data_IF_211566157209
#
_entry.id   IF_211566157209
#
_cell.length_a   1.000
_cell.length_b   1.000
_cell.length_c   1.000
_cell.angle_alpha   90.00
_cell.angle_beta   90.00
_cell.angle_gamma   90.00
#
_symmetry.space_group_name_H-M   'P 1'
#
loop_
_entity.id
_entity.type
_entity.pdbx_description
1 polymer ?
#
# COMPACT_ATOMS: atom_id res chain seq x y z
N UNK A 1 7.63 16.16 -24.52
CA UNK A 1 6.16 16.67 -24.13
C UNK A 1 6.30 18.05 -23.36
N UNK A 2 4.91 18.35 -23.53
CA UNK A 2 5.06 19.97 -23.05
C UNK A 2 5.03 19.91 -21.46
N UNK A 3 4.90 19.11 -20.48
CA UNK A 3 4.64 18.50 -19.61
C UNK A 3 6.54 18.76 -18.69
N UNK A 4 7.19 18.05 -19.45
CA UNK A 4 8.79 18.19 -19.23
C UNK A 4 9.32 19.17 -19.66
N UNK A 5 8.79 20.13 -20.52
CA UNK A 5 9.05 21.72 -20.81
C UNK A 5 8.92 22.99 -19.92
N UNK A 6 7.21 22.55 -19.57
CA UNK A 6 6.94 23.93 -18.24
C UNK A 6 7.63 23.38 -17.27
N UNK A 7 8.07 22.57 -16.28
CA UNK A 7 8.66 21.44 -15.50
C UNK A 7 9.89 21.13 -15.19
N UNK A 8 10.75 21.92 -16.53
CA UNK A 8 12.11 21.61 -16.39
C UNK A 8 13.09 22.62 -16.01
N UNK A 9 13.95 21.94 -14.71
CA UNK A 9 14.49 22.76 -13.63
C UNK A 9 13.91 22.61 -12.51
N UNK A 10 12.57 22.51 -12.66
CA UNK A 10 11.86 22.44 -11.07
C UNK A 10 12.33 21.29 -10.45
N UNK A 11 12.87 21.55 -8.92
CA UNK A 11 12.86 20.11 -7.93
C UNK A 11 12.10 20.67 -6.86
N UNK A 12 11.78 19.86 -5.57
CA UNK A 12 11.33 19.42 -4.58
C UNK A 12 12.22 19.74 -3.84
N UNK A 13 12.02 20.70 -2.65
CA UNK A 13 13.29 20.84 -1.74
C UNK A 13 12.63 20.28 -0.24
N UNK A 14 13.12 20.05 0.64
CA UNK A 14 12.89 20.22 1.88
C UNK A 14 13.80 20.82 2.82
N UNK A 15 13.59 22.03 3.47
CA UNK A 15 14.77 22.33 3.80
C UNK A 15 15.43 23.01 2.87
N UNK A 16 16.60 22.64 2.35
CA UNK A 16 17.89 23.00 1.84
C UNK A 16 18.30 21.97 0.78
N UNK A 17 17.64 20.91 0.83
CA UNK A 17 17.76 19.77 0.48
C UNK A 17 17.16 19.28 -0.88
N UNK A 18 17.41 18.60 -2.00
CA UNK A 18 16.23 18.11 -2.75
C UNK A 18 15.78 16.72 -2.44
N UNK A 19 14.45 16.42 -2.10
CA UNK A 19 13.43 14.98 -1.67
C UNK A 19 13.93 14.25 -2.67
N UNK A 20 13.60 13.48 -1.68
CA UNK A 20 13.53 11.73 -2.59
C UNK A 20 12.19 11.78 -3.23
N UNK A 21 11.68 11.97 -3.96
CA UNK A 21 9.88 12.03 -4.73
C UNK A 21 9.73 10.55 -4.75
N UNK A 22 9.52 9.99 -3.60
CA UNK A 22 8.73 8.13 -4.01
C UNK A 22 7.42 8.74 -4.78
N UNK A 23 7.06 7.72 -5.54
CA UNK A 23 6.00 7.39 -5.35
C UNK A 23 5.42 6.26 -6.15
N UNK A 24 4.01 5.36 -6.24
CA UNK A 24 3.54 4.10 -6.78
C UNK A 24 2.31 4.36 -7.45
N UNK A 25 1.76 3.56 -7.73
CA UNK A 25 0.90 3.56 -8.67
C UNK A 25 -0.50 3.63 -8.19
N UNK A 26 -1.25 3.18 -7.31
CA UNK A 26 -2.58 2.99 -7.12
C UNK A 26 -2.34 3.20 -5.30
N UNK A 27 -3.28 3.92 -4.66
CA UNK A 27 -3.45 4.39 -3.43
C UNK A 27 -4.87 3.34 -2.98
N UNK A 28 -5.10 2.82 -1.53
CA UNK A 28 -6.58 2.49 -0.93
C UNK A 28 -6.85 3.32 -0.79
N UNK A 29 -6.70 4.42 -0.81
CA UNK A 29 -7.34 5.95 -0.17
C UNK A 29 -6.64 6.42 0.89
N UNK A 30 -5.31 5.75 1.05
CA UNK A 30 -4.71 5.73 2.03
C UNK A 30 -2.93 5.64 1.61
N UNK A 31 -2.49 6.60 2.21
CA UNK A 31 -0.63 6.47 1.81
C UNK A 31 -0.05 6.04 3.06
N UNK A 32 1.29 5.63 3.38
CA UNK A 32 2.04 5.16 4.56
C UNK A 32 3.54 6.08 4.52
N UNK A 33 3.72 6.20 5.96
CA UNK A 33 5.11 6.92 5.77
C UNK A 33 6.15 5.81 5.53
N UNK A 34 7.56 6.67 5.32
CA UNK A 34 8.84 5.78 4.95
C UNK A 34 9.17 4.79 6.02
N UNK A 35 8.58 4.52 6.95
CA UNK A 35 8.98 4.21 8.69
C UNK A 35 8.40 2.33 7.84
N UNK A 36 7.58 2.06 6.48
CA UNK A 36 7.73 1.17 5.98
C UNK A 36 8.82 0.19 5.81
N UNK A 37 9.93 0.69 5.71
CA UNK A 37 11.23 0.31 5.06
C UNK A 37 11.95 -0.06 6.45
N UNK A 38 11.29 0.54 7.57
CA UNK A 38 12.33 -0.11 8.60
C UNK A 38 13.02 1.37 8.83
N UNK A 39 12.69 2.13 8.42
CA UNK A 39 13.57 3.69 8.25
C UNK A 39 12.97 4.96 9.64
N UNK A 40 13.84 5.02 9.99
CA UNK A 40 13.37 6.18 10.96
C UNK A 40 12.53 6.87 10.42
N UNK A 41 10.94 7.35 10.51
CA UNK A 41 10.20 8.36 9.89
C UNK A 41 10.31 9.85 9.46
N UNK A 42 11.32 10.32 10.82
CA UNK A 42 12.06 11.22 10.92
C UNK A 42 12.99 12.04 9.77
N UNK A 43 13.22 10.28 8.74
CA UNK A 43 14.24 10.94 8.07
C UNK A 43 14.02 11.72 7.04
N UNK A 44 12.72 11.17 6.71
CA UNK A 44 11.62 11.90 5.40
C UNK A 44 10.46 11.96 6.33
N UNK A 45 10.33 13.95 6.54
CA UNK A 45 9.21 14.48 7.34
C UNK A 45 8.19 15.12 5.78
N UNK A 46 8.71 14.79 5.03
CA UNK A 46 7.60 15.17 4.09
C UNK A 46 6.89 13.87 3.52
N UNK A 47 7.38 12.59 4.01
CA UNK A 47 7.01 11.68 3.47
C UNK A 47 5.78 11.00 4.39
N UNK A 48 4.22 12.02 3.97
CA UNK A 48 3.63 11.42 5.52
C UNK A 48 2.30 10.29 4.75
N UNK A 49 2.19 9.20 5.60
CA UNK A 49 0.66 8.81 5.81
C UNK A 49 -0.70 9.57 6.12
N UNK A 50 -1.39 9.70 4.60
CA UNK A 50 -2.29 10.78 4.79
C UNK A 50 -3.89 10.19 3.90
N UNK A 51 -4.88 10.70 4.19
CA UNK A 51 -6.15 10.44 3.42
C UNK A 51 -5.76 10.99 2.30
N UNK A 52 -6.25 9.87 1.11
CA UNK A 52 -6.06 10.57 -0.41
C UNK A 52 -7.45 10.63 -1.08
N UNK A 53 -8.38 11.76 -0.35
CA UNK A 53 -9.35 12.58 -0.90
C UNK A 53 -9.09 14.53 -0.41
N UNK A 54 -10.31 14.88 -0.55
CA UNK A 54 -10.28 16.58 -0.37
C UNK A 54 -10.35 17.03 0.99
N UNK A 55 -9.17 17.65 1.49
CA UNK A 55 -9.34 17.49 3.01
C UNK A 55 -8.77 16.48 3.73
N UNK A 56 -8.36 15.73 3.12
CA UNK A 56 -7.40 14.86 3.87
C UNK A 56 -6.31 14.86 4.42
N UNK A 57 -6.84 14.29 6.08
CA UNK A 57 -5.99 14.08 7.57
C UNK A 57 -4.36 13.31 7.48
N UNK A 58 -3.73 13.60 8.03
CA UNK A 58 -1.99 13.15 8.45
C UNK A 58 -2.39 11.77 9.03
N UNK A 59 -2.24 10.48 8.68
CA UNK A 59 -2.82 9.25 9.50
C UNK A 59 -1.72 9.11 10.31
N UNK A 60 -2.07 8.47 11.61
CA UNK A 60 -1.04 7.59 12.46
C UNK A 60 -1.11 6.36 12.48
N UNK A 61 -0.58 5.45 13.26
CA UNK A 61 -0.64 3.87 13.49
C UNK A 61 -2.14 3.48 13.93
N UNK A 62 -2.65 2.48 12.99
CA UNK A 62 -4.28 1.79 13.36
C UNK A 62 -4.32 0.73 13.85
N UNK A 63 -5.02 0.50 14.29
CA UNK A 63 -5.56 -1.14 14.99
C UNK A 63 -5.94 -1.78 13.85
N UNK A 64 -6.00 -3.19 13.87
CA UNK A 64 -6.53 -4.08 13.06
C UNK A 64 -8.07 -3.79 12.49
N UNK A 65 -8.63 -3.92 13.44
CA UNK A 65 -10.00 -3.96 13.71
C UNK A 65 -10.28 -2.81 12.64
N UNK A 66 -9.81 -1.53 13.10
CA UNK A 66 -10.41 -0.73 12.17
C UNK A 66 -9.80 -0.46 10.40
N UNK A 67 -8.49 -0.55 10.52
CA UNK A 67 -8.10 -1.00 9.49
C UNK A 67 -8.88 -2.16 8.80
N UNK A 68 -8.88 -3.51 9.11
CA UNK A 68 -10.11 -4.60 8.61
C UNK A 68 -11.26 -3.65 7.81
N UNK A 69 -11.77 -2.93 8.94
CA UNK A 69 -13.58 -2.73 8.37
C UNK A 69 -13.03 -1.27 7.46
N UNK A 70 -12.14 -0.75 7.30
CA UNK A 70 -11.89 0.24 6.19
C UNK A 70 -11.53 -0.52 4.88
N UNK A 71 -10.73 -1.43 5.08
CA UNK A 71 -10.38 -2.24 3.77
C UNK A 71 -11.32 -2.90 2.84
N UNK A 72 -12.54 -3.04 3.93
CA UNK A 72 -13.46 -4.23 3.11
C UNK A 72 -14.27 -3.12 2.52
N UNK A 73 -14.63 -2.04 2.78
CA UNK A 73 -15.91 -0.68 2.59
C UNK A 73 -15.39 -0.57 1.16
N UNK A 74 -16.76 -1.10 0.35
CA UNK A 74 -15.69 -0.51 -1.14
C UNK A 74 -16.63 1.43 -1.39
N UNK A 75 -17.63 1.95 -0.27
CA UNK A 75 -18.15 3.10 -0.55
C UNK A 75 -17.03 4.64 -0.10
N UNK A 76 -16.17 3.66 -0.20
CA UNK A 76 -14.76 4.83 0.11
C UNK A 76 -14.45 5.64 -0.69
N UNK A 77 -15.07 7.22 -0.48
CA UNK A 77 -14.54 8.57 -1.40
C UNK A 77 -12.66 8.91 -1.26
N UNK A 78 -12.06 8.66 -2.74
CA UNK A 78 -10.96 8.88 -2.73
C UNK A 78 -10.61 9.59 -3.82
N UNK A 79 -9.32 9.93 -4.11
CA UNK A 79 -9.12 10.75 -5.45
C UNK A 79 -8.71 9.22 -6.50
N UNK A 80 -8.27 8.24 -6.17
CA UNK A 80 -8.70 7.10 -6.97
C UNK A 80 -9.52 5.94 -7.15
N UNK A 81 -10.53 6.23 -6.12
CA UNK A 81 -11.40 5.23 -5.97
C UNK A 81 -12.13 4.95 -7.39
N UNK A 82 -11.82 5.00 -8.45
CA UNK A 82 -12.32 4.41 -9.75
C UNK A 82 -11.28 3.74 -10.45
N UNK A 83 -10.11 3.81 -10.21
CA UNK A 83 -8.92 2.47 -10.83
C UNK A 83 -9.41 1.34 -10.39
N UNK A 84 -9.30 0.46 -10.95
CA UNK A 84 -9.32 -1.65 -10.17
C UNK A 84 -8.56 -1.50 -9.55
N UNK A 85 -7.38 -1.64 -9.13
CA UNK A 85 -6.56 -1.77 -7.95
C UNK A 85 -7.00 -0.85 -6.41
N UNK A 86 -7.72 -0.16 -6.90
CA UNK A 86 -8.32 1.18 -5.26
C UNK A 86 -8.61 -0.07 -4.17
N UNK A 87 -9.31 -1.37 -4.66
CA UNK A 87 -9.27 -2.43 -4.63
C UNK A 87 -9.56 -3.84 -4.86
N UNK A 88 -8.95 -4.97 -3.98
CA UNK A 88 -8.67 -5.95 -4.58
C UNK A 88 -8.67 -7.12 -3.67
N UNK A 89 -9.04 -8.11 -4.30
CA UNK A 89 -9.03 -9.74 -3.35
C UNK A 89 -8.43 -10.90 -3.77
N UNK A 90 -7.87 -11.73 -3.06
CA UNK A 90 -7.64 -13.00 -3.40
C UNK A 90 -7.49 -14.10 -2.20
N UNK A 91 -7.88 -15.53 -2.84
CA UNK A 91 -7.94 -16.62 -2.14
C UNK A 91 -6.28 -17.10 -2.04
N UNK A 92 -5.56 -17.35 -0.94
CA UNK A 92 -4.23 -17.78 -0.79
C UNK A 92 -4.75 -19.34 0.23
N UNK A 93 -4.66 -20.78 -0.76
CA UNK A 93 -4.29 -21.99 -0.13
C UNK A 93 -3.25 -21.94 0.88
N UNK A 94 -3.75 -22.47 2.02
CA UNK A 94 -2.83 -22.87 3.04
C UNK A 94 -1.55 -23.69 2.40
N UNK A 95 -1.81 -25.05 1.67
CA UNK A 95 -0.73 -25.56 0.91
C UNK A 95 0.21 -24.59 0.14
N UNK A 96 -0.15 -23.93 -0.48
CA UNK A 96 0.48 -22.65 -1.38
C UNK A 96 1.35 -22.19 -0.09
N UNK A 97 0.38 -21.63 0.62
CA UNK A 97 1.39 -20.88 1.85
C UNK A 97 2.19 -21.38 2.67
N UNK A 98 2.30 -22.65 3.18
CA UNK A 98 2.94 -23.53 3.35
C UNK A 98 4.90 -23.64 2.76
N UNK A 99 4.41 -23.82 1.26
CA UNK A 99 5.27 -24.47 0.30
C UNK A 99 6.28 -22.94 0.57
N UNK A 100 5.78 -22.05 0.86
CA UNK A 100 6.91 -20.43 0.46
C UNK A 100 7.10 -20.04 1.87
N UNK A 101 6.48 -20.12 3.17
CA UNK A 101 6.85 -19.56 4.18
C UNK A 101 7.15 -21.00 4.92
N UNK A 102 8.48 -20.46 5.61
CA UNK A 102 9.12 -21.72 6.23
C UNK A 102 9.20 -21.51 7.58
N UNK A 103 9.92 -22.31 8.09
CA UNK A 103 9.55 -22.56 10.10
C UNK A 103 8.32 -22.49 10.59
N UNK A 104 6.95 -22.70 10.10
CA UNK A 104 5.72 -22.68 10.26
C UNK A 104 5.29 -24.28 10.18
N UNK A 105 5.37 -24.89 9.59
CA UNK A 105 5.00 -26.41 9.15
C UNK A 105 3.91 -26.15 8.41
N UNK A 106 2.71 -26.75 8.26
CA UNK A 106 1.53 -26.71 7.58
C UNK A 106 0.75 -25.95 8.47
N UNK A 107 0.32 -24.53 7.91
CA UNK A 107 -0.32 -22.99 8.15
C UNK A 107 -1.31 -23.47 8.73
N UNK A 108 -1.67 -23.24 9.87
CA UNK A 108 -3.21 -23.23 10.25
C UNK A 108 -3.66 -21.61 10.66
N UNK A 109 -2.75 -20.70 10.61
CA UNK A 109 -3.65 -19.64 10.99
C UNK A 109 -2.34 -18.14 10.15
N UNK A 110 -2.59 -16.90 10.20
CA UNK A 110 -2.77 -15.40 9.77
C UNK A 110 -3.24 -14.52 10.35
N UNK A 111 -2.05 -13.69 11.13
CA UNK A 111 -2.74 -12.33 11.25
C UNK A 111 -1.59 -11.34 11.28
N UNK A 112 -2.05 -10.09 10.87
CA UNK A 112 -1.47 -9.07 11.03
C UNK A 112 -1.55 -8.56 12.33
N UNK A 113 -0.49 -8.66 12.90
CA UNK A 113 -0.15 -8.60 14.59
C UNK A 113 0.11 -6.63 14.39
N UNK A 114 1.08 -5.91 13.65
CA UNK A 114 1.56 -4.61 13.81
C UNK A 114 1.08 -4.12 12.54
N UNK A 115 0.53 -2.53 12.60
CA UNK A 115 0.41 -2.18 11.13
C UNK A 115 1.11 -0.86 11.25
N UNK A 116 1.65 0.09 10.22
CA UNK A 116 1.97 1.34 10.44
C UNK A 116 0.98 2.38 10.21
N UNK A 117 1.37 3.55 10.03
CA UNK A 117 0.45 4.74 9.83
C UNK A 117 0.40 4.31 8.57
N UNK A 118 -1.62 4.87 8.37
CA UNK A 118 -2.54 4.45 7.09
C UNK A 118 -2.76 3.30 6.90
N UNK A 119 -2.50 2.47 7.93
CA UNK A 119 -2.69 0.76 8.19
C UNK A 119 -2.08 -0.59 7.26
N UNK A 120 -1.13 0.17 6.68
CA UNK A 120 -0.40 -0.47 5.99
C UNK A 120 0.23 -1.86 7.14
N UNK A 121 0.44 -3.40 6.63
CA UNK A 121 1.21 -4.08 7.51
C UNK A 121 2.29 -3.83 7.44
N UNK A 122 2.52 -4.01 8.68
CA UNK A 122 3.96 -3.96 9.55
C UNK A 122 4.76 -5.33 9.77
N UNK A 123 3.55 -6.15 10.76
CA UNK A 123 4.14 -7.48 10.84
C UNK A 123 2.76 -8.44 10.72
N UNK A 124 3.25 -10.38 10.06
CA UNK A 124 2.44 -10.14 9.81
C UNK A 124 3.33 -11.98 10.64
N UNK A 125 1.57 -12.75 11.57
CA UNK A 125 2.33 -13.57 12.28
C UNK A 125 1.54 -14.99 11.59
N UNK A 126 2.18 -16.07 11.17
CA UNK A 126 2.02 -17.07 10.85
C UNK A 126 2.51 -18.24 11.81
N UNK A 127 0.64 -19.00 11.67
CA UNK A 127 1.01 -20.17 13.44
C UNK A 127 1.13 -21.38 12.05
N UNK A 128 1.71 -22.55 12.18
CA UNK A 128 1.38 -23.98 11.74
C UNK A 128 1.59 -25.07 12.97
N UNK A 129 1.90 -26.08 12.39
CA UNK A 129 2.54 -27.30 12.77
C UNK A 129 3.61 -27.22 13.67
N UNK A 130 4.55 -26.64 13.25
CA UNK A 130 5.74 -26.73 13.61
C UNK A 130 6.68 -25.11 14.64
N UNK A 131 5.23 -24.54 14.80
CA UNK A 131 5.60 -23.30 15.36
C UNK A 131 5.13 -22.10 15.27
N UNK A 132 5.00 -20.90 15.56
CA UNK A 132 5.10 -19.77 14.91
C UNK A 132 6.66 -18.78 14.48
N UNK A 133 5.74 -18.07 13.29
CA UNK A 133 6.67 -17.21 12.63
C UNK A 133 6.22 -15.79 12.11
N UNK A 134 7.01 -14.59 12.82
CA UNK A 134 6.51 -13.28 12.43
C UNK A 134 7.58 -12.80 11.61
N UNK A 135 6.83 -12.48 10.19
CA UNK A 135 7.33 -11.57 9.25
C UNK A 135 7.41 -10.13 9.22
N UNK A 136 8.07 -9.66 8.98
CA UNK A 136 8.55 -7.87 9.47
C UNK A 136 8.85 -7.21 8.05
N UNK A 137 7.79 -6.21 8.26
CA UNK A 137 7.90 -5.34 7.37
C UNK A 137 6.89 -5.64 5.61
N UNK A 138 6.90 -4.63 5.32
CA UNK A 138 5.94 -4.51 4.04
C UNK A 138 5.92 -5.34 2.78
N UNK A 139 7.54 -5.13 2.63
CA UNK A 139 7.92 -5.92 1.50
C UNK A 139 8.37 -7.18 1.48
N UNK A 140 8.82 -7.98 2.80
CA UNK A 140 8.61 -9.28 3.13
C UNK A 140 7.14 -9.91 3.07
N UNK A 141 6.22 -9.11 4.03
CA UNK A 141 4.64 -9.81 3.91
C UNK A 141 4.08 -9.72 2.40
N UNK A 142 4.85 -8.74 0.98
CA UNK A 142 3.90 -9.13 0.16
C UNK A 142 4.35 -9.95 -0.54
N UNK A 143 6.02 -10.31 -0.47
CA UNK A 143 6.80 -11.69 -1.19
C UNK A 143 6.10 -12.70 -0.40
N UNK A 144 6.06 -12.80 1.12
CA UNK A 144 5.73 -14.08 1.73
C UNK A 144 4.00 -14.74 1.54
N UNK A 145 3.31 -13.46 0.53
CA UNK A 145 1.67 -13.84 0.51
C UNK A 145 1.55 -13.85 -0.97
N UNK A 146 2.72 -13.34 -2.10
CA UNK A 146 2.53 -13.23 -3.03
C UNK A 146 3.02 -14.86 -3.92
N UNK A 147 2.37 -15.29 -4.91
CA UNK A 147 2.17 -16.37 -5.79
C UNK A 147 1.45 -16.36 -7.16
N UNK A 148 2.40 -16.67 -8.21
CA UNK A 148 2.02 -16.33 -9.57
C UNK A 148 0.73 -17.38 -9.76
N UNK A 149 0.69 -18.64 -8.47
CA UNK A 149 -0.73 -18.88 -9.00
C UNK A 149 -2.11 -18.53 -8.22
N UNK A 150 -2.07 -17.13 -7.94
CA UNK A 150 -3.06 -16.57 -7.17
C UNK A 150 -3.65 -15.74 -8.70
N UNK A 151 -5.10 -15.94 -8.04
CA UNK A 151 -6.02 -14.74 -9.02
C UNK A 151 -6.23 -13.72 -8.20
N UNK A 152 -6.09 -12.92 -8.60
CA UNK A 152 -6.14 -11.58 -7.94
C UNK A 152 -7.62 -10.80 -8.33
N UNK A 153 -8.45 -10.47 -7.93
CA UNK A 153 -10.05 -9.98 -8.61
C UNK A 153 -9.86 -8.28 -7.93
N UNK A 154 -9.95 -7.70 -8.86
CA UNK A 154 -9.82 -6.27 -9.05
C UNK A 154 -11.67 -5.71 -8.75
N UNK A 155 -11.74 -4.47 -7.63
CA UNK A 155 -13.14 -3.49 -7.40
C UNK A 155 -13.96 -3.86 -8.87
N UNK A 156 -13.33 -3.86 -10.42
CA UNK A 156 -14.38 -3.73 -11.17
C UNK A 156 -15.18 -5.29 -11.79
N UNK A 157 -14.31 -6.17 -11.06
CA UNK A 157 -14.92 -7.56 -11.53
C UNK A 157 -13.53 -8.15 -12.26
N UNK A 158 -12.98 -7.31 -12.76
CA UNK A 158 -11.86 -7.81 -13.69
C UNK A 158 -10.36 -8.71 -12.93
N UNK A 159 -10.16 -9.82 -13.59
CA UNK A 159 -8.88 -10.49 -12.89
C UNK A 159 -7.51 -10.11 -13.12
N UNK A 160 -6.65 -10.53 -12.57
CA UNK A 160 -5.24 -10.43 -13.83
C UNK A 160 -4.91 -11.62 -12.23
N UNK A 161 -3.54 -12.26 -12.72
CA UNK A 161 -2.85 -13.16 -11.99
C UNK A 161 -1.88 -12.81 -11.33
N UNK A 162 -1.66 -13.27 -10.39
CA UNK A 162 -0.81 -12.90 -9.18
C UNK A 162 0.78 -12.92 -9.35
N UNK A 163 1.45 -12.32 -8.51
CA UNK A 163 3.53 -12.50 -9.05
C UNK A 163 3.82 -13.10 -7.55
N UNK A 164 5.21 -12.60 -7.57
CA UNK A 164 5.90 -13.71 -6.53
C UNK A 164 5.46 -12.36 -5.04
N UNK A 165 4.85 -11.00 -5.42
CA UNK A 165 4.77 -10.04 -4.54
C UNK A 165 3.41 -10.03 -5.12
N UNK A 166 2.29 -9.81 -3.39
CA UNK A 166 1.49 -9.30 -3.63
C UNK A 166 1.05 -7.77 -4.06
N UNK A 167 0.18 -7.31 -4.50
CA UNK A 167 0.06 -5.67 -5.25
C UNK A 167 0.68 -4.72 -4.16
N UNK A 168 0.01 -4.57 -2.56
CA UNK A 168 0.46 -4.09 -1.67
C UNK A 168 0.48 -4.60 -0.47
N UNK A 169 0.54 -4.13 0.70
CA UNK A 169 0.98 -4.35 1.80
C UNK A 169 -0.42 -3.85 2.55
N UNK A 170 -1.08 -2.80 2.51
CA UNK A 170 -2.56 -3.04 2.89
C UNK A 170 -3.93 -3.73 2.89
N UNK A 171 -3.73 -4.80 3.32
CA UNK A 171 -4.43 -6.12 3.55
C UNK A 171 -5.02 -6.52 4.95
N UNK A 172 -6.31 -7.30 4.64
CA UNK A 172 -6.59 -7.76 5.49
C UNK A 172 -6.85 -9.26 5.79
N UNK A 173 -6.97 -10.23 6.54
CA UNK A 173 -6.74 -11.32 5.68
C UNK A 173 -8.01 -12.22 6.93
N UNK A 174 -8.60 -12.86 6.49
CA UNK A 174 -9.62 -14.18 6.66
C UNK A 174 -9.76 -15.52 6.53
N UNK A 175 -9.54 -16.43 7.91
CA UNK A 175 -9.13 -18.09 7.54
C UNK A 175 -10.52 -18.53 7.09
N UNK A 176 -10.51 -18.89 6.21
CA UNK A 176 -11.59 -19.54 5.58
C UNK A 176 -11.57 -21.02 5.14
N UNK A 177 -12.38 -22.28 5.72
CA UNK A 177 -12.26 -23.40 5.44
C UNK A 177 -13.18 -23.84 4.48
N UNK A 178 -13.31 -24.89 3.32
CA UNK A 178 -14.05 -25.20 2.40
C UNK A 178 -14.80 -26.29 3.12
N UNK A 179 -16.18 -26.55 1.92
CA UNK A 179 -16.85 -27.67 2.77
C UNK A 179 -16.10 -29.16 2.80
N UNK A 180 -14.95 -28.89 2.03
CA UNK A 180 -14.18 -30.23 1.44
C UNK A 180 -13.56 -30.39 3.19
N UNK A 181 -12.85 -29.34 3.78
CA UNK A 181 -12.28 -29.49 4.79
C UNK A 181 -10.68 -28.59 4.54
N UNK A 182 -10.62 -28.41 3.09
CA UNK A 182 -9.66 -26.99 2.35
C UNK A 182 -9.77 -25.78 3.28
N UNK A 183 -8.42 -25.65 4.08
CA UNK A 183 -7.70 -24.18 4.29
C UNK A 183 -7.34 -22.93 3.34
N UNK A 184 -7.84 -22.10 3.63
CA UNK A 184 -7.63 -20.89 2.59
C UNK A 184 -7.52 -19.86 3.64
N UNK A 185 -6.42 -18.52 2.91
CA UNK A 185 -6.90 -17.26 3.63
C UNK A 185 -6.97 -16.12 2.89
N UNK A 186 -8.70 -15.84 3.14
CA UNK A 186 -9.06 -14.52 2.18
C UNK A 186 -8.26 -13.24 2.39
N UNK A 187 -7.77 -12.37 1.33
CA UNK A 187 -6.46 -11.37 1.51
C UNK A 187 -7.80 -10.79 0.84
N UNK A 188 -8.03 -9.56 1.51
CA UNK A 188 -8.48 -8.19 1.25
C UNK A 188 -7.83 -7.03 1.46
N UNK A 189 -7.68 -6.69 -0.18
CA UNK A 189 -6.17 -5.25 -0.16
C UNK A 189 -6.75 -4.36 -0.89
N UNK A 190 -5.91 -3.09 -1.27
CA UNK A 190 -6.44 -1.96 -1.79
C UNK A 190 -4.61 -1.56 -2.36
N UNK A 191 -4.70 -0.71 -3.39
CA UNK A 191 -4.01 -0.19 -4.17
C UNK A 191 -2.69 -1.09 -4.34
N UNK A 192 -1.94 -0.11 -5.43
CA UNK A 192 -0.81 -1.43 -6.28
C UNK A 192 0.66 -0.37 -5.81
N UNK A 193 1.50 -1.00 -5.16
CA UNK A 193 3.27 -0.38 -4.85
C UNK A 193 3.40 -0.67 -3.38
N UNK A 194 4.37 0.14 -3.01
CA UNK A 194 4.49 0.37 -1.32
C UNK A 194 4.04 1.50 -0.64
N UNK A 195 3.04 2.30 -1.17
CA UNK A 195 2.06 3.10 -0.48
C UNK A 195 2.52 4.40 0.12
N UNK A 196 4.27 4.35 -0.30
CA UNK A 196 4.94 5.89 0.24
C UNK A 196 4.94 6.97 -0.91
N UNK A 197 4.46 8.24 -0.47
CA UNK A 197 4.78 9.39 -1.42
C UNK A 197 3.68 10.05 -2.34
N UNK A 198 3.58 9.63 -3.46
CA UNK A 198 2.76 10.28 -4.34
C UNK A 198 2.35 9.02 -5.02
N UNK A 199 0.44 8.46 -4.86
CA UNK A 199 -0.15 7.90 -5.84
C UNK A 199 -0.27 8.30 -7.30
N UNK A 200 -0.01 8.13 -8.36
CA UNK A 200 0.05 8.02 -9.71
C UNK A 200 -1.62 8.41 -9.78
N UNK A 201 -2.23 7.55 -9.11
CA UNK A 201 -3.86 7.61 -9.74
C UNK A 201 -4.57 8.77 -9.14
N UNK A 202 -3.68 8.91 -7.74
CA UNK A 202 -4.50 9.44 -6.90
C UNK A 202 -4.08 11.20 -7.13
N UNK A 203 -2.75 11.34 -7.95
CA UNK A 203 -2.24 12.70 -8.24
C UNK A 203 -3.17 12.88 -9.70
N UNK A 204 -3.39 11.79 -10.53
CA UNK A 204 -4.53 11.84 -11.79
C UNK A 204 -6.27 12.15 -11.53
N UNK A 205 -6.41 11.36 -10.43
CA UNK A 205 -8.21 12.11 -10.06
C UNK A 205 -8.18 13.45 -9.28
N UNK A 206 -6.95 13.83 -8.70
CA UNK A 206 -6.86 15.47 -7.86
C UNK A 206 -6.55 16.44 -9.23
N UNK A 207 -6.37 15.75 -10.18
CA UNK A 207 -6.00 16.55 -11.69
C UNK A 207 -7.73 16.60 -12.50
N UNK A 208 -8.20 15.55 -12.43
CA UNK A 208 -9.51 15.69 -12.97
C UNK A 208 -10.37 16.52 -12.32
N UNK A 209 -10.30 16.58 -10.84
CA UNK A 209 -11.00 17.67 -10.13
C UNK A 209 -10.80 19.30 -10.18
N UNK A 210 -9.28 19.66 -10.94
CA UNK A 210 -8.92 20.87 -11.24
C UNK A 210 -7.74 21.26 -10.34
N UNK A 211 -7.14 20.64 -10.11
CA UNK A 211 -5.83 20.72 -8.57
C UNK A 211 -4.81 20.46 -10.06
N UNK A 212 -4.18 21.77 -9.71
CA UNK A 212 -2.51 21.83 -10.48
C UNK A 212 -1.77 21.03 -9.82
N UNK A 213 -0.61 21.21 -10.89
CA UNK A 213 0.38 19.81 -10.16
C UNK A 213 1.65 21.10 -9.11
N UNK A 214 1.27 21.49 -8.85
CA UNK A 214 1.52 22.51 -7.65
C UNK A 214 1.22 21.72 -6.21
N UNK A 215 -0.60 21.98 -6.51
CA UNK A 215 -1.52 21.46 -5.48
C UNK A 215 -1.13 20.08 -5.36
N UNK A 216 -1.03 19.31 -6.05
CA UNK A 216 -0.59 17.75 -6.19
C UNK A 216 0.75 17.57 -5.09
N UNK A 217 1.58 17.70 -5.73
CA UNK A 217 2.70 18.14 -5.11
C UNK A 217 2.61 18.25 -3.37
N UNK A 218 2.32 19.44 -3.50
CA UNK A 218 2.40 19.89 -1.85
C UNK A 218 1.40 19.26 -1.00
N UNK A 219 0.33 18.25 -1.59
CA UNK A 219 -0.65 17.12 -1.10
C UNK A 219 0.48 15.90 -0.70
N UNK A 220 1.12 15.28 -1.44
CA UNK A 220 1.96 14.35 -1.21
C UNK A 220 3.17 14.40 -0.24
N UNK A 221 4.05 15.32 -0.84
CA UNK A 221 4.77 15.62 -0.11
C UNK A 221 4.90 17.09 0.78
N UNK A 222 4.43 16.75 1.90
CA UNK A 222 4.16 17.62 2.83
C UNK A 222 5.17 18.61 3.53
N UNK A 223 5.14 19.59 3.83
CA UNK A 223 6.16 20.75 3.47
C UNK A 223 7.16 21.21 2.71
N UNK A 224 7.35 20.72 1.91
CA UNK A 224 8.37 20.82 0.61
C UNK A 224 8.21 22.24 -0.20
N UNK A 225 9.44 22.82 -0.79
CA UNK A 225 8.79 23.85 -1.82
C UNK A 225 9.32 23.70 -3.05
N UNK A 226 8.88 24.22 -4.11
CA UNK A 226 9.12 23.76 -5.19
C UNK A 226 10.14 25.01 -5.74
N UNK A 227 11.35 24.67 -5.89
CA UNK A 227 12.15 25.95 -6.20
C UNK A 227 12.95 25.53 -8.13
N UNK A 228 13.11 26.50 -8.72
CA UNK A 228 13.78 25.88 -10.32
C UNK A 228 15.23 26.21 -9.65
N UNK A 229 16.21 25.02 -10.30
CA UNK A 229 17.27 24.80 -10.29
C UNK A 229 17.91 24.97 -12.19
N UNK A 230 18.44 26.21 -11.87
CA UNK A 230 19.06 27.10 -12.73
C UNK A 230 20.34 26.30 -12.65
N UNK A 231 20.60 25.40 -14.11
CA UNK A 231 21.72 24.88 -14.43
C UNK A 231 23.04 26.19 -14.47
N UNK A 232 23.85 26.34 -13.41
CA UNK A 232 24.90 27.49 -13.46
C UNK A 232 25.84 27.22 -14.50
#
# INVERSE_FOLDING_TARGET
TQAVKETYGKMLFYEDKPIEAFYFSTSCGRTADAGVWGTDSGKYPYLRAVEVKEGGKSLGKEDNDGFESYIKREDVIAYDTSYPMFRWQTDLPADVASAQISGAGQIQDMTVTDRGPGGIAGELTVTGTDGTVTIKGQSAIRSALGNPSLIITKKDGGTMTGSATLPSAFIAIEKRTGEDGSLSFHIYGGGFGHGVGMSQNGAQGMAKTGKGYKQILDFFYNGTELRECNEG
#
